data_IF_676281411533
#
_entry.id   IF_676281411533
#
_cell.length_a   1.000
_cell.length_b   1.000
_cell.length_c   1.000
_cell.angle_alpha   90.00
_cell.angle_beta   90.00
_cell.angle_gamma   90.00
#
_symmetry.space_group_name_H-M   'P 1'
#
loop_
_entity.id
_entity.type
_entity.pdbx_description
1 polymer ?
#
# COMPACT_ATOMS: atom_id res chain seq x y z
N UNK A 1 7.11 -8.43 -4.68
CA UNK A 1 6.69 -9.12 -3.22
C UNK A 1 5.29 -9.67 -3.25
N UNK A 2 5.56 -11.00 -2.14
CA UNK A 2 3.92 -11.87 -2.28
C UNK A 2 3.82 -11.67 -0.95
N UNK A 3 1.82 -10.70 -0.82
CA UNK A 3 1.25 -11.05 0.30
C UNK A 3 -0.25 -11.68 0.29
N UNK A 4 -0.59 -11.98 1.31
CA UNK A 4 -2.42 -12.40 1.29
C UNK A 4 -3.17 -11.37 1.78
N UNK A 5 -4.23 -11.68 0.94
CA UNK A 5 -4.77 -10.94 1.31
C UNK A 5 -6.41 -11.60 1.00
N UNK A 6 -7.59 -11.78 2.30
CA UNK A 6 -8.73 -12.76 2.39
C UNK A 6 -8.47 -14.09 1.61
N UNK A 7 -7.73 -14.54 2.06
CA UNK A 7 -6.74 -16.35 1.32
C UNK A 7 -6.39 -15.90 0.52
N UNK A 8 -6.43 -14.81 -0.75
CA UNK A 8 -5.81 -14.81 -1.87
C UNK A 8 -4.19 -14.69 -1.66
N UNK A 9 -3.07 -15.45 -2.30
CA UNK A 9 -2.19 -15.05 -2.34
C UNK A 9 -1.56 -14.02 -3.92
N UNK A 10 -1.32 -12.77 -3.43
CA UNK A 10 -1.04 -11.80 -4.29
C UNK A 10 0.25 -11.31 -4.67
N UNK A 11 0.70 -11.38 -6.11
CA UNK A 11 2.14 -11.01 -6.51
C UNK A 11 2.11 -9.49 -6.87
N UNK A 12 2.94 -8.76 -6.21
CA UNK A 12 3.06 -7.21 -5.97
C UNK A 12 4.04 -6.90 -7.28
N UNK A 13 4.34 -5.59 -8.28
CA UNK A 13 5.05 -5.84 -8.96
C UNK A 13 6.38 -5.03 -8.00
N UNK A 14 7.26 -5.73 -8.55
CA UNK A 14 8.21 -4.96 -7.32
C UNK A 14 9.03 -3.90 -8.02
N UNK A 15 8.80 -2.61 -9.01
CA UNK A 15 8.54 -1.32 -9.09
C UNK A 15 7.69 -0.71 -8.45
N UNK A 16 6.83 -1.15 -8.57
CA UNK A 16 5.48 -0.26 -8.21
C UNK A 16 5.05 -0.18 -6.21
N UNK A 17 5.65 -1.95 -6.21
CA UNK A 17 6.08 -1.59 -4.60
C UNK A 17 7.46 -0.80 -3.96
N UNK A 18 8.63 -0.85 -4.84
CA UNK A 18 9.26 0.43 -4.53
C UNK A 18 9.00 1.77 -4.67
N UNK A 19 8.21 2.07 -5.48
CA UNK A 19 7.90 3.34 -5.60
C UNK A 19 6.69 3.86 -4.84
N UNK A 20 5.88 3.22 -4.48
CA UNK A 20 5.11 3.19 -3.74
C UNK A 20 5.40 2.75 -1.71
N UNK A 21 6.56 2.75 -2.03
CA UNK A 21 7.56 2.38 -0.24
C UNK A 21 8.09 3.88 -0.15
N UNK A 22 8.65 4.34 -1.76
CA UNK A 22 9.16 5.60 -1.43
C UNK A 22 7.96 7.29 -0.88
N UNK A 23 7.27 6.59 -1.63
CA UNK A 23 6.19 7.79 -1.30
C UNK A 23 5.43 7.99 0.26
N UNK A 24 5.17 6.33 0.52
CA UNK A 24 5.36 6.31 1.92
C UNK A 24 5.74 6.65 2.89
N UNK A 25 7.08 6.74 2.32
CA UNK A 25 8.54 6.75 3.50
C UNK A 25 8.18 8.42 3.46
N UNK A 26 8.21 8.88 2.71
CA UNK A 26 8.01 10.54 2.59
C UNK A 26 7.34 11.34 3.48
N UNK A 27 5.46 10.61 3.52
CA UNK A 27 4.90 10.52 4.00
C UNK A 27 5.05 10.64 5.83
N UNK A 28 5.46 9.52 5.60
CA UNK A 28 5.73 9.15 7.14
C UNK A 28 6.96 9.98 7.94
N UNK A 29 7.80 10.55 7.05
CA UNK A 29 8.71 11.71 7.27
C UNK A 29 8.34 12.97 7.43
N UNK A 30 7.18 13.26 6.56
CA UNK A 30 6.71 14.46 6.74
C UNK A 30 6.09 15.27 7.94
N UNK A 31 5.12 13.60 8.02
CA UNK A 31 3.96 13.63 9.23
C UNK A 31 4.85 13.87 10.87
N UNK A 32 6.17 13.37 10.32
CA UNK A 32 6.86 12.96 11.45
C UNK A 32 7.66 14.45 12.11
N UNK A 33 8.18 14.78 10.90
CA UNK A 33 8.92 16.20 11.41
C UNK A 33 7.93 17.20 11.83
N UNK A 34 6.02 17.24 11.14
CA UNK A 34 5.45 18.25 11.57
C UNK A 34 4.83 17.78 13.11
N UNK A 35 5.18 16.62 13.92
CA UNK A 35 4.62 16.28 14.84
C UNK A 35 5.87 16.56 15.92
N UNK A 36 6.79 16.92 15.79
CA UNK A 36 7.68 16.97 16.70
C UNK A 36 8.05 18.49 16.71
N UNK A 37 8.04 18.98 15.08
CA UNK A 37 8.09 20.90 15.24
C UNK A 37 7.28 21.36 16.24
N UNK A 38 5.90 20.86 16.47
CA UNK A 38 4.82 21.60 16.75
C UNK A 38 4.67 21.12 18.59
N UNK A 39 5.41 19.74 18.54
CA UNK A 39 5.45 19.75 20.08
C UNK A 39 4.35 18.62 20.35
N UNK A 40 3.98 17.92 19.42
CA UNK A 40 2.56 17.12 19.27
C UNK A 40 2.64 15.50 18.97
N UNK A 41 4.18 14.87 19.77
CA UNK A 41 4.54 13.95 19.37
C UNK A 41 3.29 12.82 19.48
N UNK A 42 2.10 12.69 19.97
CA UNK A 42 1.14 11.63 19.95
C UNK A 42 0.31 11.70 18.85
N UNK A 43 0.40 13.10 17.78
CA UNK A 43 -0.17 12.77 16.57
C UNK A 43 0.39 12.54 15.87
N UNK A 44 1.81 12.26 16.08
CA UNK A 44 2.74 11.22 14.71
C UNK A 44 1.96 9.63 14.65
N UNK A 45 1.94 9.17 16.11
CA UNK A 45 1.04 7.76 16.49
C UNK A 45 0.09 7.73 16.04
N UNK A 46 -1.31 8.92 16.33
CA UNK A 46 -2.15 9.13 15.52
C UNK A 46 -2.18 8.97 14.13
N UNK A 47 -1.86 9.72 13.86
CA UNK A 47 -1.70 9.22 12.21
C UNK A 47 -1.47 8.38 11.38
N UNK A 48 -0.59 7.16 11.62
CA UNK A 48 -0.18 5.88 11.30
C UNK A 48 -0.84 4.96 11.88
N UNK A 49 -1.86 5.10 13.19
CA UNK A 49 -3.13 4.84 13.63
C UNK A 49 -4.19 4.33 12.60
N UNK A 50 -4.15 5.93 12.45
CA UNK A 50 -5.69 6.24 10.87
C UNK A 50 -5.21 5.87 9.83
N UNK A 51 -4.32 5.81 9.32
CA UNK A 51 -3.52 5.28 8.31
C UNK A 51 -3.59 4.24 8.04
N UNK A 52 -3.67 2.95 8.90
CA UNK A 52 -3.54 1.57 9.30
C UNK A 52 -4.85 1.23 9.11
N UNK A 53 -6.14 1.62 10.11
CA UNK A 53 -7.33 1.69 10.22
C UNK A 53 -8.11 1.93 8.32
N UNK A 54 -7.64 3.07 8.06
CA UNK A 54 -8.07 3.69 6.63
C UNK A 54 -7.55 2.47 5.48
N UNK A 55 -6.70 2.60 5.36
CA UNK A 55 -6.08 1.38 4.29
C UNK A 55 -6.28 0.20 4.35
N UNK A 56 -6.67 -0.53 5.90
CA UNK A 56 -7.19 -1.90 5.89
C UNK A 56 -8.94 -1.38 5.17
N UNK A 57 -9.35 -0.77 5.92
CA UNK A 57 -10.80 -0.61 5.29
C UNK A 57 -10.93 -0.47 3.99
N UNK A 58 -10.05 0.02 3.38
CA UNK A 58 -10.04 0.35 2.22
C UNK A 58 -10.00 -0.88 0.90
N UNK A 59 -8.96 -1.78 1.67
CA UNK A 59 -8.51 -3.02 1.27
C UNK A 59 -9.71 -3.99 1.49
N UNK A 60 -10.28 -4.26 2.54
CA UNK A 60 -11.65 -4.69 3.02
C UNK A 60 -12.38 -4.87 2.20
N UNK A 61 -13.12 -2.88 1.12
CA UNK A 61 -13.96 -3.47 0.78
C UNK A 61 -13.53 -3.61 -1.21
N UNK A 62 -12.50 -3.97 -1.00
CA UNK A 62 -12.12 -4.66 -2.22
C UNK A 62 -13.07 -5.76 -3.02
N UNK A 63 -14.03 -6.34 -3.91
CA UNK A 63 -14.11 -7.22 -4.02
C UNK A 63 -12.82 -8.25 -4.49
N UNK A 64 -12.62 -9.15 -3.68
CA UNK A 64 -11.82 -10.42 -3.87
C UNK A 64 -11.75 -10.71 -5.72
N UNK A 65 -13.08 -10.73 -6.23
CA UNK A 65 -12.97 -11.24 -7.65
C UNK A 65 -12.52 -10.21 -8.84
N UNK A 66 -12.75 -8.95 -8.37
CA UNK A 66 -12.46 -7.81 -8.87
C UNK A 66 -10.96 -7.39 -8.66
N UNK A 67 -10.52 -7.80 -7.70
CA UNK A 67 -9.02 -7.72 -7.26
C UNK A 67 -8.26 -8.27 -7.70
N UNK A 68 -8.04 -10.23 -7.89
CA UNK A 68 -7.81 -10.95 -8.28
C UNK A 68 -7.72 -10.78 -9.93
N UNK A 69 -9.06 -10.37 -11.01
CA UNK A 69 -8.68 -9.91 -12.13
C UNK A 69 -7.92 -8.77 -12.38
N UNK A 70 -8.48 -7.84 -11.52
CA UNK A 70 -7.06 -6.70 -11.98
C UNK A 70 -5.33 -6.68 -11.51
N UNK A 71 -5.25 -7.37 -10.63
CA UNK A 71 -4.09 -8.03 -10.37
C UNK A 71 -3.21 -9.28 -11.82
N UNK A 72 -4.31 -10.12 -11.82
CA UNK A 72 -3.95 -11.13 -12.98
C UNK A 72 -4.22 -10.18 -14.38
N UNK A 73 -4.86 -9.27 -14.50
CA UNK A 73 -4.33 -8.50 -16.23
C UNK A 73 -3.31 -7.75 -16.05
N UNK A 74 -2.48 -7.21 -14.62
CA UNK A 74 -1.50 -6.38 -14.43
C UNK A 74 -0.22 -8.15 -15.35
N UNK A 75 -0.01 -9.15 -14.47
CA UNK A 75 0.49 -9.88 -14.95
C UNK A 75 0.17 -10.34 -15.91
N UNK A 76 -0.54 -10.93 -16.62
CA UNK A 76 -0.62 -11.39 -17.88
C UNK A 76 -0.23 -10.08 -19.16
N UNK A 77 -0.36 -8.76 -19.11
CA UNK A 77 0.05 -7.86 -19.75
C UNK A 77 1.62 -7.64 -19.91
N UNK A 78 2.61 -8.66 -19.25
CA UNK A 78 3.81 -8.28 -19.21
C UNK A 78 4.11 -9.92 -19.77
N UNK A 79 3.46 -10.86 -19.47
CA UNK A 79 3.99 -12.33 -20.32
C UNK A 79 4.39 -12.01 -21.85
N UNK A 80 3.07 -10.96 -22.71
CA UNK A 80 2.73 -10.70 -23.82
C UNK A 80 3.96 -9.95 -24.75
N UNK A 81 4.56 -9.36 -23.67
CA UNK A 81 5.78 -8.30 -24.14
C UNK A 81 7.32 -8.81 -24.08
N UNK A 82 7.55 -10.09 -23.95
CA UNK A 82 8.53 -10.56 -23.63
C UNK A 82 8.31 -12.10 -24.84
N UNK A 83 7.95 -11.50 -26.03
CA UNK A 83 7.77 -12.04 -27.38
C UNK A 83 8.37 -10.95 -29.03
#
# INVERSE_FOLDING_TARGET
MVININNEKIELDNKEVQAAKTMVAKFISEVRKESFENNEPTFFFTALIIMHLMSQDAINKLDPKDFSVMMKSITQSFSTKQN
#
